data_IF_823702200533
#
_entry.id   IF_823702200533
#
_cell.length_a   1.000
_cell.length_b   1.000
_cell.length_c   1.000
_cell.angle_alpha   90.00
_cell.angle_beta   90.00
_cell.angle_gamma   90.00
#
_symmetry.space_group_name_H-M   'P 1'
#
loop_
_entity.id
_entity.type
_entity.pdbx_description
1 polymer ?
#
# COMPACT_ATOMS: atom_id res chain seq x y z
N UNK A 1 7.83 -16.49 -5.54
CA UNK A 1 6.87 -15.16 -6.12
C UNK A 1 5.61 -15.18 -6.93
N UNK A 2 4.22 -15.05 -7.27
CA UNK A 2 3.81 -15.08 -7.98
C UNK A 2 3.10 -13.32 -8.45
N UNK A 3 3.54 -12.54 -9.65
CA UNK A 3 2.42 -11.54 -10.08
C UNK A 3 1.07 -11.83 -9.62
N UNK A 4 -0.13 -11.14 -9.81
CA UNK A 4 -1.51 -11.56 -9.62
C UNK A 4 -1.81 -10.29 -10.67
N UNK A 5 -1.24 -9.39 -10.28
CA UNK A 5 -1.85 -7.97 -11.23
C UNK A 5 -0.85 -6.74 -11.87
N UNK A 6 -1.38 -6.46 -12.44
CA UNK A 6 -0.57 -4.99 -12.84
C UNK A 6 -1.52 -3.73 -13.06
N UNK A 7 -1.75 -2.47 -12.33
CA UNK A 7 -2.81 -1.75 -12.21
C UNK A 7 -2.37 -0.63 -12.46
N UNK A 8 -3.07 0.46 -13.24
CA UNK A 8 -2.78 1.87 -13.36
C UNK A 8 -4.07 2.59 -12.20
N UNK A 9 -3.56 2.77 -11.29
CA UNK A 9 -4.74 3.90 -10.56
C UNK A 9 -4.59 5.65 -10.49
N UNK A 10 -5.09 6.14 -10.10
CA UNK A 10 -5.68 7.98 -9.79
C UNK A 10 -5.57 7.89 -8.53
N UNK A 11 -5.05 7.80 -7.58
CA UNK A 11 -5.56 7.95 -5.95
C UNK A 11 -5.78 9.40 -5.37
N UNK A 12 -7.30 9.43 -4.62
CA UNK A 12 -7.07 10.90 -4.43
C UNK A 12 -6.37 10.64 -2.99
N UNK A 13 -6.17 12.18 -3.10
CA UNK A 13 -5.52 12.34 -1.65
C UNK A 13 -3.96 11.38 -1.26
N UNK A 14 -3.33 10.98 -2.38
CA UNK A 14 -2.00 10.20 -2.21
C UNK A 14 -2.22 8.75 -1.31
N UNK A 15 -3.57 8.65 -1.40
CA UNK A 15 -4.27 7.33 -1.17
C UNK A 15 -4.52 6.30 -1.47
N UNK A 16 -3.79 5.08 -1.22
CA UNK A 16 -4.26 3.81 -1.67
C UNK A 16 -5.01 2.73 -0.85
N UNK A 17 -6.20 2.15 -1.09
CA UNK A 17 -6.67 1.16 0.10
C UNK A 17 -7.29 -0.27 -0.68
N UNK A 18 -6.55 -0.70 0.64
CA UNK A 18 -6.71 -2.61 0.72
C UNK A 18 -7.71 -3.01 1.53
N UNK A 19 -8.85 -3.55 1.31
CA UNK A 19 -9.86 -4.15 2.08
C UNK A 19 -10.32 -5.63 2.04
N UNK A 20 -10.86 -6.30 3.43
CA UNK A 20 -11.03 -7.22 2.89
C UNK A 20 -12.95 -7.49 2.27
N UNK A 21 -12.76 -7.75 1.48
CA UNK A 21 -14.32 -7.63 0.14
C UNK A 21 -15.59 -7.94 1.52
N UNK A 22 -15.65 -8.61 2.30
CA UNK A 22 -16.86 -8.78 2.77
C UNK A 22 -17.33 -7.76 3.48
N UNK A 23 -16.45 -6.08 4.00
CA UNK A 23 -16.58 -5.39 4.60
C UNK A 23 -17.04 -3.73 4.07
N UNK A 24 -17.72 -3.59 4.31
CA UNK A 24 -18.63 -2.22 3.59
C UNK A 24 -17.54 -0.76 4.44
N UNK A 25 -16.98 -0.15 2.94
CA UNK A 25 -15.97 0.26 2.96
C UNK A 25 -16.56 1.61 4.02
N UNK A 26 -17.71 1.99 3.74
CA UNK A 26 -18.08 3.37 4.48
C UNK A 26 -18.23 3.54 5.71
N UNK A 27 -18.05 2.37 6.51
CA UNK A 27 -17.81 2.14 8.02
C UNK A 27 -16.48 2.25 8.30
N UNK A 28 -15.81 1.95 7.65
CA UNK A 28 -14.31 1.83 8.02
C UNK A 28 -12.96 3.47 7.67
N UNK A 29 -14.06 4.12 7.26
CA UNK A 29 -13.57 5.43 6.11
C UNK A 29 -12.55 6.75 7.68
N UNK A 30 -12.04 6.01 8.35
CA UNK A 30 -11.51 7.31 8.90
C UNK A 30 -9.56 7.41 8.54
N UNK A 31 -9.30 8.50 7.96
CA UNK A 31 -7.95 8.24 7.44
C UNK A 31 -7.11 9.14 9.09
N UNK A 32 -6.58 8.20 10.57
CA UNK A 32 -6.05 9.03 11.33
C UNK A 32 -5.00 9.50 11.17
N UNK A 33 -4.96 10.38 11.98
CA UNK A 33 -3.77 11.52 11.83
C UNK A 33 -2.39 10.97 11.74
N UNK A 34 -1.98 9.76 12.37
CA UNK A 34 -0.99 8.60 12.10
C UNK A 34 -0.36 8.45 10.90
N UNK A 35 -1.23 8.34 9.71
CA UNK A 35 -1.09 8.10 8.37
C UNK A 35 -0.11 9.34 7.99
N UNK A 36 -0.11 10.45 8.39
CA UNK A 36 0.99 11.15 8.18
C UNK A 36 2.32 10.93 8.61
N UNK A 37 2.57 9.89 9.85
CA UNK A 37 3.84 9.92 10.30
C UNK A 37 4.41 8.73 10.05
N UNK A 38 3.61 7.51 10.07
CA UNK A 38 3.60 6.38 9.63
C UNK A 38 3.32 5.47 8.36
N UNK A 39 2.80 6.18 7.40
CA UNK A 39 2.59 6.18 5.78
C UNK A 39 1.65 4.92 6.10
N UNK A 40 0.51 4.67 6.84
CA UNK A 40 -0.61 3.61 6.83
C UNK A 40 -1.59 4.02 7.94
N UNK A 41 -2.78 4.12 7.82
CA UNK A 41 -3.48 3.98 8.75
C UNK A 41 -4.35 2.34 8.56
N UNK A 42 -5.22 1.87 9.54
CA UNK A 42 -5.91 0.74 9.31
C UNK A 42 -5.71 -0.16 9.76
N UNK A 43 -6.91 -1.15 10.19
CA UNK A 43 -7.19 -2.53 11.04
C UNK A 43 -6.55 -3.66 10.29
N UNK A 44 -6.53 -4.73 10.59
CA UNK A 44 -5.64 -6.09 9.91
C UNK A 44 -6.99 -6.24 8.73
N UNK A 45 -7.81 -6.07 8.47
CA UNK A 45 -9.05 -5.92 7.25
C UNK A 45 -9.41 -5.07 6.62
N UNK A 46 -8.33 -3.55 6.57
CA UNK A 46 -8.43 -2.62 5.81
C UNK A 46 -7.67 -1.51 6.09
N UNK A 47 -6.83 -1.38 4.91
CA UNK A 47 -5.76 -0.19 5.41
C UNK A 47 -5.46 0.56 4.41
N UNK A 48 -5.33 2.26 4.38
CA UNK A 48 -5.45 3.05 3.74
C UNK A 48 -3.52 3.39 3.97
N UNK A 49 -2.93 3.47 2.53
CA UNK A 49 -1.50 3.28 2.49
C UNK A 49 -1.36 4.62 2.10
N UNK A 50 -0.38 5.63 2.36
CA UNK A 50 -0.27 6.47 1.86
C UNK A 50 1.49 6.69 0.98
N UNK A 51 1.13 7.55 -0.10
CA UNK A 51 2.37 7.57 -0.92
C UNK A 51 3.58 7.78 -0.64
N UNK A 52 4.47 8.66 -1.42
CA UNK A 52 5.64 9.44 -1.03
C UNK A 52 4.99 10.64 -1.22
N UNK A 53 3.56 11.32 -1.98
CA UNK A 53 3.50 12.36 -1.81
C UNK A 53 2.03 12.86 -2.86
N UNK A 54 2.20 13.94 -3.19
CA UNK A 54 1.10 14.33 -4.47
C UNK A 54 1.67 13.20 -5.76
N UNK A 55 0.44 12.70 -5.48
CA UNK A 55 0.54 11.27 -7.44
C UNK A 55 -0.61 11.64 -8.06
N UNK A 56 -0.67 11.87 -8.87
CA UNK A 56 -1.66 12.03 -9.83
C UNK A 56 -1.43 10.53 -10.90
N UNK A 57 -0.97 9.44 -10.92
CA UNK A 57 -0.93 8.15 -11.28
C UNK A 57 0.37 7.09 -10.92
N UNK A 58 -0.26 5.94 -9.93
CA UNK A 58 0.56 5.26 -9.76
C UNK A 58 0.32 3.82 -10.43
N UNK A 59 1.45 2.90 -10.58
CA UNK A 59 1.51 1.50 -11.17
C UNK A 59 1.55 0.73 -9.84
N UNK A 60 0.46 -0.28 -9.73
CA UNK A 60 0.53 -0.57 -8.87
C UNK A 60 0.10 -2.35 -9.91
N UNK A 61 1.96 -2.89 -8.79
CA UNK A 61 1.91 -4.26 -8.78
C UNK A 61 1.59 -5.11 -7.56
N UNK A 62 0.93 -6.49 -7.63
CA UNK A 62 0.34 -6.90 -6.86
C UNK A 62 0.34 -8.49 -6.38
N UNK A 63 1.18 -8.97 -6.29
CA UNK A 63 2.04 -10.16 -5.54
C UNK A 63 1.45 -11.39 -4.62
N UNK A 64 1.58 -12.49 -4.52
CA UNK A 64 1.25 -13.49 -3.45
C UNK A 64 2.79 -14.17 -3.29
N UNK A 65 3.36 -14.14 -2.23
CA UNK A 65 4.24 -15.36 -2.14
C UNK A 65 3.79 -16.78 -2.22
N UNK A 66 4.66 -17.34 -2.45
CA UNK A 66 3.98 -19.14 -2.77
C UNK A 66 4.59 -19.57 -1.52
N UNK A 67 5.73 -19.53 -0.75
CA UNK A 67 5.83 -20.06 0.23
C UNK A 67 6.30 -19.08 1.26
N UNK A 68 5.93 -18.81 2.51
CA UNK A 68 6.32 -18.12 3.26
C UNK A 68 6.28 -18.75 4.60
N UNK A 69 7.39 -19.05 5.35
CA UNK A 69 7.79 -19.80 6.95
C UNK A 69 7.72 -18.18 7.48
N UNK A 70 6.54 -18.41 8.72
CA UNK A 70 6.73 -17.01 9.53
C UNK A 70 8.37 -16.22 9.82
N UNK A 71 9.45 -16.79 9.89
CA UNK A 71 10.71 -16.59 10.14
C UNK A 71 11.40 -16.31 8.31
N UNK A 72 11.03 -16.72 7.66
CA UNK A 72 11.45 -16.12 6.20
C UNK A 72 11.67 -14.56 6.23
N UNK A 73 13.01 -14.10 6.12
CA UNK A 73 13.28 -12.45 5.90
C UNK A 73 12.35 -12.07 4.66
N UNK A 74 11.72 -11.00 4.59
CA UNK A 74 11.20 -10.28 3.43
C UNK A 74 12.16 -9.44 3.02
N UNK A 75 12.34 -9.95 1.82
CA UNK A 75 13.28 -9.53 0.99
C UNK A 75 12.55 -8.22 0.07
N UNK A 76 13.12 -6.98 0.41
CA UNK A 76 12.68 -5.55 -0.27
C UNK A 76 13.57 -5.90 -1.79
N UNK A 77 12.54 -5.29 -2.79
CA UNK A 77 13.01 -4.41 -3.84
C UNK A 77 14.35 -3.49 -3.82
N UNK A 78 15.05 -3.59 -4.28
CA UNK A 78 16.79 -3.15 -4.63
C UNK A 78 16.17 -1.30 -4.30
N UNK A 79 15.88 -0.95 -5.22
CA UNK A 79 14.98 -0.07 -5.28
C UNK A 79 13.97 0.64 -4.68
N UNK A 80 13.39 0.10 -3.54
CA UNK A 80 12.28 0.52 -3.05
C UNK A 80 13.18 1.47 -1.33
N UNK A 81 12.27 2.61 -2.16
CA UNK A 81 12.17 4.22 -1.50
C UNK A 81 12.05 4.02 0.09
N UNK A 82 10.65 3.29 0.15
CA UNK A 82 9.60 3.28 1.71
C UNK A 82 9.12 1.31 1.65
N UNK A 83 9.11 1.32 2.92
CA UNK A 83 8.43 -0.02 2.99
C UNK A 83 8.07 -0.23 3.92
N UNK A 84 6.17 -0.55 4.31
CA UNK A 84 5.92 -1.00 5.56
C UNK A 84 5.06 -2.26 5.25
N UNK A 85 5.32 -3.10 6.99
CA UNK A 85 4.20 -4.53 6.89
C UNK A 85 3.17 -3.88 7.53
N UNK A 86 2.33 -4.60 7.78
CA UNK A 86 1.36 -4.62 8.53
C UNK A 86 0.31 -5.85 8.73
N UNK A 87 -0.19 -6.80 9.30
CA UNK A 87 -1.30 -7.69 9.67
C UNK A 87 -2.28 -7.69 8.44
N UNK A 88 -2.69 -8.17 7.75
CA UNK A 88 -3.62 -8.55 7.17
C UNK A 88 -4.73 -9.75 7.41
N UNK A 89 -6.02 -9.61 7.11
CA UNK A 89 -6.67 -10.53 7.83
C UNK A 89 -8.03 -10.46 6.66
N UNK A 90 -8.31 -11.63 5.86
CA UNK A 90 -9.69 -11.69 5.06
C UNK A 90 -10.81 -12.91 5.56
N UNK A 91 -12.00 -12.33 6.06
CA UNK A 91 -12.99 -13.39 6.76
C UNK A 91 -13.48 -14.26 5.76
N UNK A 92 -13.52 -13.74 4.16
CA UNK A 92 -13.97 -14.95 3.69
C UNK A 92 -12.69 -15.02 2.17
N UNK A 93 -12.45 -16.29 2.23
CA UNK A 93 -11.60 -16.39 1.32
C UNK A 93 -11.80 -16.47 -0.06
N UNK A 94 -12.63 -16.56 -0.47
CA UNK A 94 -13.55 -17.06 -1.59
C UNK A 94 -14.18 -15.48 -1.80
N UNK A 95 -14.34 -14.32 -1.34
CA UNK A 95 -14.33 -12.90 -1.58
C UNK A 95 -12.95 -12.38 -1.37
N UNK A 96 -12.45 -12.22 -0.83
CA UNK A 96 -10.90 -11.77 -1.02
C UNK A 96 -10.59 -11.07 -0.54
N UNK A 97 -9.98 -10.24 -1.54
CA UNK A 97 -9.78 -8.59 -1.03
C UNK A 97 -9.59 -7.64 -2.57
N UNK A 98 -10.49 -6.23 -1.99
CA UNK A 98 -10.59 -5.26 -3.38
C UNK A 98 -9.53 -4.52 -2.53
N UNK A 99 -9.23 -3.65 -3.94
CA UNK A 99 -8.08 -2.45 -4.44
C UNK A 99 -9.16 -1.45 -5.05
N UNK A 100 -9.62 -0.75 -4.55
CA UNK A 100 -9.95 0.58 -5.14
C UNK A 100 -8.79 2.23 -5.37
N UNK A 101 -9.05 3.00 -6.53
CA UNK A 101 -8.28 3.95 -6.27
C UNK A 101 -10.09 4.82 -5.52
N UNK A 102 -9.89 5.91 -4.72
CA UNK A 102 -10.98 6.55 -4.12
C UNK A 102 -12.06 6.97 -4.59
N UNK A 103 -11.83 7.08 -6.01
CA UNK A 103 -12.76 7.74 -7.43
C UNK A 103 -13.94 6.53 -7.98
N UNK A 104 -13.42 5.17 -7.40
CA UNK A 104 -14.18 4.35 -8.17
C UNK A 104 -13.94 4.18 -9.05
N UNK A 105 -12.83 4.89 -9.84
CA UNK A 105 -12.63 4.45 -11.45
C UNK A 105 -11.83 2.77 -11.73
N UNK A 106 -11.52 2.41 -11.20
CA UNK A 106 -10.61 1.30 -10.99
C UNK A 106 -11.15 0.63 -9.09
N UNK A 107 -11.64 -0.63 -9.69
CA UNK A 107 -11.91 -1.62 -8.77
C UNK A 107 -11.67 -3.27 -8.96
N UNK A 108 -10.37 -3.39 -7.99
CA UNK A 108 -10.12 -5.17 -8.13
C UNK A 108 -10.33 -6.17 -7.30
N UNK A 109 -10.61 -7.35 -7.21
CA UNK A 109 -11.07 -8.28 -6.59
C UNK A 109 -10.15 -9.54 -6.64
N UNK A 110 -9.46 -9.98 -5.55
CA UNK A 110 -8.45 -10.89 -5.75
C UNK A 110 -8.65 -12.03 -4.58
N UNK A 111 -8.72 -13.01 -4.87
CA UNK A 111 -9.05 -14.26 -4.11
C UNK A 111 -7.57 -14.86 -4.09
N UNK A 112 -7.54 -15.48 -2.50
CA UNK A 112 -6.11 -15.78 -2.50
C UNK A 112 -6.28 -17.75 -2.08
N UNK A 113 -7.84 -18.34 -2.49
CA UNK A 113 -7.14 -19.44 -2.26
C UNK A 113 -7.69 -19.69 -0.79
N UNK A 114 -7.40 -20.50 -0.18
CA UNK A 114 -7.24 -21.07 1.28
C UNK A 114 -6.74 -20.14 2.41
N UNK A 115 -5.75 -19.60 1.83
CA UNK A 115 -5.47 -18.13 2.93
C UNK A 115 -6.08 -16.91 3.52
N UNK A 116 -5.92 -16.67 4.57
CA UNK A 116 -6.54 -15.78 5.28
C UNK A 116 -6.30 -14.86 5.70
N UNK A 117 -4.63 -15.43 6.14
CA UNK A 117 -4.16 -14.41 7.14
C UNK A 117 -2.80 -14.16 5.99
N UNK A 118 -2.42 -12.85 6.37
CA UNK A 118 -1.16 -12.36 5.46
C UNK A 118 -0.15 -11.16 6.34
N UNK A 119 1.07 -11.79 6.37
CA UNK A 119 1.45 -10.41 6.28
C UNK A 119 1.80 -9.37 4.94
N UNK A 120 1.36 -8.29 5.20
CA UNK A 120 0.63 -7.43 4.28
C UNK A 120 2.26 -6.32 4.12
N UNK A 121 3.00 -6.32 2.37
CA UNK A 121 3.99 -5.56 2.56
C UNK A 121 3.79 -4.39 1.63
N UNK A 122 3.73 -3.28 2.06
CA UNK A 122 3.64 -2.14 0.67
C UNK A 122 4.69 -1.77 0.33
N UNK A 123 5.44 -1.37 -0.69
CA UNK A 123 6.74 -1.17 -0.73
C UNK A 123 6.20 0.23 -1.98
N UNK A 124 7.46 0.93 -2.08
CA UNK A 124 7.26 2.44 -2.99
C UNK A 124 8.13 2.81 -3.41
N UNK A 125 8.28 2.57 -4.67
CA UNK A 125 9.49 3.50 -5.08
C UNK A 125 9.13 4.61 -6.48
N UNK A 126 9.99 5.68 -7.01
CA UNK A 126 9.54 6.35 -8.02
C UNK A 126 9.69 5.63 -9.12
N UNK A 127 8.13 5.67 -9.98
CA UNK A 127 8.42 5.94 -11.50
C UNK A 127 9.94 6.61 -12.26
N UNK A 128 10.88 5.91 -12.39
CA UNK A 128 12.50 6.00 -13.36
C UNK A 128 12.61 5.62 -14.16
N UNK A 129 11.72 4.81 -14.74
CA UNK A 129 12.03 4.31 -16.68
C UNK A 129 12.16 4.73 -17.28
N UNK A 130 13.33 4.48 -18.38
CA UNK A 130 13.10 5.71 -19.34
C UNK A 130 12.17 5.67 -20.46
N UNK A 131 11.57 5.36 -20.51
CA UNK A 131 10.06 5.81 -20.99
C UNK A 131 9.59 6.84 -20.21
N UNK A 132 9.43 6.74 -19.20
CA UNK A 132 8.66 7.86 -18.03
C UNK A 132 9.61 9.34 -18.12
N UNK A 133 11.08 9.17 -17.53
CA UNK A 133 11.99 10.41 -18.24
C UNK A 133 12.05 11.09 -19.16
N UNK A 134 11.79 10.46 -20.25
CA UNK A 134 12.07 10.89 -21.78
C UNK A 134 10.38 11.66 -21.99
N UNK A 135 9.72 11.24 -21.37
CA UNK A 135 8.04 11.51 -21.94
C UNK A 135 7.63 13.19 -21.75
N UNK A 136 6.72 13.66 -22.12
CA UNK A 136 6.42 15.17 -21.93
C UNK A 136 5.94 15.07 -20.53
N UNK A 137 5.06 13.87 -20.30
CA UNK A 137 4.44 13.65 -18.38
C UNK A 137 5.00 13.96 -17.70
N UNK A 138 6.13 13.20 -17.84
CA UNK A 138 7.36 13.65 -16.53
C UNK A 138 7.72 14.92 -16.44
N UNK A 139 7.89 16.47 -17.78
CA UNK A 139 7.96 17.17 -17.47
C UNK A 139 6.98 18.25 -16.55
N UNK A 140 5.43 17.87 -17.40
CA UNK A 140 4.43 18.25 -16.72
C UNK A 140 4.29 17.92 -15.14
N UNK A 141 4.30 16.56 -14.69
CA UNK A 141 4.44 16.39 -13.46
C UNK A 141 5.52 17.38 -12.29
N UNK A 142 6.60 17.33 -12.93
CA UNK A 142 7.59 17.68 -12.53
C UNK A 142 6.93 19.19 -12.35
N UNK A 143 7.14 20.23 -13.10
CA UNK A 143 6.51 21.26 -13.09
C UNK A 143 5.16 21.77 -12.26
N UNK A 144 4.42 20.68 -12.06
CA UNK A 144 3.06 20.67 -11.44
C UNK A 144 3.37 20.14 -9.60
N UNK A 145 4.76 19.59 -9.27
CA UNK A 145 4.93 19.17 -8.17
C UNK A 145 4.60 17.76 -7.76
N UNK A 146 3.92 16.83 -8.72
CA UNK A 146 3.08 15.81 -8.65
C UNK A 146 4.86 14.89 -9.06
N UNK A 147 4.33 13.44 -8.32
CA UNK A 147 5.49 12.47 -8.72
C UNK A 147 4.51 11.15 -9.18
N UNK A 148 5.28 10.44 -10.09
CA UNK A 148 4.68 8.91 -10.59
C UNK A 148 5.41 8.01 -9.49
N UNK A 149 4.53 6.90 -8.91
CA UNK A 149 4.95 6.11 -8.37
C UNK A 149 4.77 4.56 -8.69
N UNK A 150 5.98 3.60 -8.47
CA UNK A 150 5.46 2.29 -8.68
C UNK A 150 5.35 1.98 -7.39
N UNK A 151 4.51 1.34 -6.80
CA UNK A 151 4.20 0.43 -5.94
C UNK A 151 3.77 -0.69 -6.24
N UNK A 152 4.19 -1.56 -4.68
CA UNK A 152 4.04 -3.20 -4.69
C UNK A 152 3.35 -3.51 -3.93
N UNK A 153 2.09 -4.50 -3.80
CA UNK A 153 1.51 -4.60 -2.93
C UNK A 153 1.58 -6.01 -2.58
N UNK A 154 2.33 -6.67 -1.59
CA UNK A 154 3.10 -8.24 -1.73
C UNK A 154 2.09 -8.98 -0.59
N UNK A 155 1.28 -9.80 -1.06
CA UNK A 155 0.90 -10.49 0.32
C UNK A 155 1.50 -12.28 0.50
N UNK A 156 2.25 -11.85 1.90
CA UNK A 156 2.96 -13.01 2.33
C UNK A 156 2.01 -13.84 3.51
N UNK A 157 1.51 -15.23 2.97
CA UNK A 157 0.48 -16.47 3.93
C UNK A 157 1.37 -16.67 5.00
N UNK A 158 0.25 -16.02 5.98
CA UNK A 158 1.43 -16.51 7.55
C UNK A 158 0.40 -17.02 8.40
N UNK A 159 0.88 -18.30 9.14
CA UNK A 159 0.16 -18.85 10.10
C UNK A 159 -0.06 -18.42 11.45
N UNK A 160 0.85 -17.06 11.85
CA UNK A 160 1.14 -16.16 13.12
C UNK A 160 0.69 -15.12 13.17
N UNK A 161 0.43 -14.36 13.94
CA UNK A 161 -0.30 -12.70 13.79
C UNK A 161 1.29 -12.00 13.82
N UNK A 162 1.43 -11.24 12.88
CA UNK A 162 2.67 -10.60 12.65
C UNK A 162 2.72 -9.06 13.47
N UNK A 163 3.71 -8.38 13.89
CA UNK A 163 3.49 -6.98 14.13
C UNK A 163 3.71 -6.47 13.21
N UNK A 164 2.95 -4.95 12.83
CA UNK A 164 3.27 -3.99 11.79
C UNK A 164 4.74 -3.42 12.43
N UNK A 165 5.53 -2.79 11.17
CA UNK A 165 6.93 -2.88 11.02
C UNK A 165 7.18 -1.90 9.94
N UNK A 166 7.60 -0.67 9.97
CA UNK A 166 8.77 0.19 9.08
C UNK A 166 9.44 -0.58 8.55
N UNK A 167 9.49 -1.68 7.41
CA UNK A 167 10.86 -2.08 7.33
C UNK A 167 11.98 -1.49 6.44
N UNK A 168 11.49 -0.40 5.59
CA UNK A 168 12.33 0.23 5.44
C UNK A 168 11.95 2.13 5.31
N UNK A 169 12.53 2.72 5.87
CA UNK A 169 12.15 4.06 5.70
C UNK A 169 12.60 5.08 4.60
N UNK A 170 12.57 6.05 4.15
CA UNK A 170 12.57 7.32 3.42
C UNK A 170 13.99 6.70 2.80
N UNK A 171 14.75 6.38 1.47
CA UNK A 171 15.84 6.21 1.66
C UNK A 171 16.33 8.05 0.92
N UNK A 172 16.46 8.53 1.83
CA UNK A 172 16.73 9.96 1.71
C UNK A 172 18.74 9.95 1.05
N UNK A 173 18.81 9.10 0.78
CA UNK A 173 20.13 8.69 -0.17
C UNK A 173 20.19 8.09 -1.64
N UNK A 174 18.83 8.00 -1.99
CA UNK A 174 19.13 7.85 -3.25
C UNK A 174 18.77 8.94 -4.17
N UNK A 175 19.73 9.57 -5.33
CA UNK A 175 19.55 10.83 -5.65
C UNK A 175 19.18 10.53 -7.03
N UNK A 176 18.23 11.17 -8.22
CA UNK A 176 19.00 13.05 -7.74
C UNK A 176 17.39 13.85 -8.02
N UNK A 177 16.37 13.41 -7.34
CA UNK A 177 14.87 14.13 -7.46
C UNK A 177 15.02 15.42 -5.76
N UNK A 178 15.29 16.60 -6.12
CA UNK A 178 14.84 17.46 -4.94
C UNK A 178 13.49 17.40 -5.24
N UNK A 179 12.44 16.59 -4.96
CA UNK A 179 11.23 17.00 -4.58
C UNK A 179 10.80 18.04 -3.66
N UNK A 180 10.24 19.12 -3.79
CA UNK A 180 10.12 20.11 -2.51
C UNK A 180 8.59 19.75 -1.22
N UNK A 181 8.36 18.64 -2.07
CA UNK A 181 6.67 18.48 -1.31
C UNK A 181 6.90 16.98 -0.78
N UNK A 182 8.07 16.20 -0.65
CA UNK A 182 7.90 14.98 -0.36
C UNK A 182 7.74 14.75 1.15
N UNK A 183 6.64 14.09 1.78
CA UNK A 183 6.11 13.50 2.95
C UNK A 183 6.92 12.52 3.98
N UNK A 184 8.07 13.38 4.52
CA UNK A 184 8.84 12.76 5.31
C UNK A 184 8.21 11.43 5.82
N UNK A 185 7.95 10.62 6.34
CA UNK A 185 8.12 9.66 7.67
C UNK A 185 8.47 9.51 8.47
N UNK A 186 7.91 10.05 10.31
CA UNK A 186 8.31 10.03 11.56
C UNK A 186 7.53 9.27 12.13
N UNK A 187 8.01 7.85 12.15
CA UNK A 187 6.74 7.27 12.76
C UNK A 187 7.19 6.87 14.41
N UNK A 188 6.09 6.90 15.10
CA UNK A 188 6.04 6.58 16.65
C UNK A 188 6.06 5.40 17.01
N UNK A 189 6.52 4.72 17.87
CA UNK A 189 6.65 3.41 17.84
C UNK A 189 6.09 3.27 19.74
N UNK A 190 5.30 2.43 19.57
CA UNK A 190 4.77 1.11 18.90
C UNK A 190 3.73 1.79 17.84
N UNK A 191 3.74 0.90 16.61
CA UNK A 191 3.43 1.45 15.68
C UNK A 191 1.57 1.42 15.87
N UNK A 192 0.89 2.08 15.67
CA UNK A 192 -0.42 2.64 15.70
C UNK A 192 -1.67 1.76 14.61
N UNK A 193 -2.40 0.90 14.89
CA UNK A 193 -3.34 0.23 14.32
C UNK A 193 -4.67 1.27 14.76
N UNK A 194 -5.19 0.57 13.82
CA UNK A 194 -7.08 1.01 14.26
C UNK A 194 -7.85 0.20 14.68
N UNK A 195 -8.76 0.69 15.42
CA UNK A 195 -9.76 -0.13 16.37
C UNK A 195 -10.49 -1.20 15.18
N UNK A 196 -11.02 -2.02 15.20
CA UNK A 196 -12.69 -2.42 13.98
C UNK A 196 -13.29 -1.42 14.64
N UNK A 197 -14.09 -1.32 13.55
CA UNK A 197 -15.17 -0.23 13.89
C UNK A 197 -15.99 -0.93 14.48
N UNK A 198 -16.56 -0.66 15.77
CA UNK A 198 -17.93 -1.06 16.49
C UNK A 198 -18.97 -1.12 16.44
N UNK A 199 -19.08 -0.36 15.34
CA UNK A 199 -20.72 -0.02 14.67
C UNK A 199 -21.46 -1.82 13.61
N UNK A 200 -22.11 -2.53 14.09
CA UNK A 200 -22.77 -3.31 12.94
C UNK A 200 -22.89 -3.08 11.77
N UNK A 201 -22.77 -3.93 10.75
CA UNK A 201 -23.30 -3.80 9.45
C UNK A 201 -25.01 -3.59 9.19
N UNK A 202 -25.35 -2.79 8.29
CA UNK A 202 -26.57 -3.27 8.87
C UNK A 202 -27.65 -4.13 7.79
N UNK A 203 -27.96 -4.58 8.40
CA UNK A 203 -28.79 -6.12 7.92
C UNK A 203 -29.60 -5.70 6.85
#
# INVERSE_FOLDING_TARGET
>A
MNRLAALELYPYNSLLWVYDAVIDPDYLNYAAEHILTQGFSGHPRSYKFFTLGECMNLKLEIWKAEIYCPHQEIVLRDDTIRAVKVPFSISDSNEGVILFDNFRLVESRFRFGSNTEFALVFEIKLRNDPEYLNSSQYHEDVDSAFTQECCFLTFYPTEEPVQPEVLRLDAWASPPYEFSRYTRLDPTYPLILDDEPTQPLPW
#
